data_IF_035013234654
#
_entry.id   IF_035013234654
#
_cell.length_a   1.000
_cell.length_b   1.000
_cell.length_c   1.000
_cell.angle_alpha   90.00
_cell.angle_beta   90.00
_cell.angle_gamma   90.00
#
_symmetry.space_group_name_H-M   'P 1'
#
loop_
_entity.id
_entity.type
_entity.pdbx_description
1 polymer ?
#
# COMPACT_ATOMS: atom_id res chain seq x y z
N UNK A 1 60.57 -15.18 30.97
CA UNK A 1 60.89 -13.37 29.96
C UNK A 1 59.65 -13.57 29.54
N UNK A 2 58.55 -12.78 30.60
CA UNK A 2 57.26 -12.78 30.81
C UNK A 2 56.46 -11.88 29.79
N UNK A 3 56.05 -12.05 28.52
CA UNK A 3 54.89 -11.83 27.78
C UNK A 3 53.73 -11.05 28.15
N UNK A 4 53.42 -9.44 28.90
CA UNK A 4 51.93 -9.21 29.21
C UNK A 4 51.39 -9.08 28.21
N UNK A 5 50.18 -9.46 27.56
CA UNK A 5 49.13 -9.21 26.81
C UNK A 5 48.43 -8.06 27.21
N UNK A 6 48.28 -6.77 26.50
CA UNK A 6 47.39 -5.91 27.20
C UNK A 6 46.05 -6.27 26.08
N UNK A 7 44.98 -6.31 26.83
CA UNK A 7 43.82 -6.68 25.79
C UNK A 7 43.01 -4.85 25.92
N UNK A 8 43.40 -4.43 24.84
CA UNK A 8 42.25 -3.50 24.85
C UNK A 8 41.26 -3.34 24.49
N UNK A 9 40.18 -3.23 25.73
CA UNK A 9 38.77 -2.90 25.59
C UNK A 9 38.35 -2.27 24.33
N UNK A 10 38.05 -2.87 23.54
CA UNK A 10 37.42 -1.77 22.26
C UNK A 10 35.63 -2.13 22.67
N UNK A 11 35.27 -0.98 22.49
CA UNK A 11 34.18 -0.52 23.16
C UNK A 11 33.23 -0.70 21.85
N UNK A 12 32.64 -2.03 22.02
CA UNK A 12 31.78 -2.23 20.51
C UNK A 12 30.31 -1.55 20.79
N UNK A 13 30.17 -0.29 20.34
CA UNK A 13 29.09 0.64 19.64
C UNK A 13 27.99 0.22 19.14
N UNK A 14 27.15 -0.64 19.65
CA UNK A 14 26.07 -1.26 19.03
C UNK A 14 25.02 -0.31 18.89
N UNK A 15 25.27 0.31 17.69
CA UNK A 15 24.05 1.13 16.98
C UNK A 15 22.57 0.42 17.28
N UNK A 16 21.70 0.08 18.47
CA UNK A 16 21.08 0.17 18.15
C UNK A 16 19.80 0.87 17.51
N UNK A 17 19.38 0.58 16.02
CA UNK A 17 18.69 0.81 15.20
C UNK A 17 17.14 0.57 15.63
N UNK A 18 16.71 1.55 16.70
CA UNK A 18 15.54 1.48 17.47
C UNK A 18 14.91 1.77 16.06
N UNK A 19 14.32 0.78 15.52
CA UNK A 19 12.82 0.63 14.89
C UNK A 19 11.99 1.33 15.40
N UNK A 20 11.77 2.52 14.59
CA UNK A 20 10.52 3.45 15.40
C UNK A 20 9.01 2.80 15.10
N UNK A 21 8.90 1.36 16.02
CA UNK A 21 7.47 0.67 16.63
C UNK A 21 7.00 2.07 17.06
N UNK A 22 6.52 2.55 15.99
CA UNK A 22 4.74 3.95 17.13
C UNK A 22 4.23 2.49 17.67
N UNK A 23 4.50 1.90 18.65
CA UNK A 23 3.99 1.86 19.64
C UNK A 23 2.27 3.08 19.85
N UNK A 24 1.40 2.68 18.80
CA UNK A 24 0.09 3.26 18.95
C UNK A 24 -0.24 2.87 20.39
N UNK A 25 -0.59 4.14 21.52
CA UNK A 25 -1.10 3.59 22.74
C UNK A 25 -2.44 2.77 22.41
N UNK A 26 -2.62 2.03 22.84
CA UNK A 26 -3.62 0.61 22.97
C UNK A 26 -4.93 2.03 23.78
N UNK A 27 -5.62 1.92 22.51
CA UNK A 27 -6.82 3.05 22.93
C UNK A 27 -7.56 2.76 24.18
N UNK A 28 -7.64 3.12 25.17
CA UNK A 28 -8.67 2.50 26.36
C UNK A 28 -9.89 2.82 26.00
N UNK A 29 -10.40 1.46 26.97
CA UNK A 29 -11.62 1.37 26.64
C UNK A 29 -12.95 2.46 26.55
N UNK A 30 -12.49 3.86 27.76
CA UNK A 30 -13.01 5.52 27.94
C UNK A 30 -12.59 5.81 26.46
N UNK A 31 -11.53 5.87 25.42
CA UNK A 31 -11.14 6.15 24.30
C UNK A 31 -12.58 5.53 23.26
N UNK A 32 -12.69 4.63 23.29
CA UNK A 32 -13.39 3.76 22.60
C UNK A 32 -14.92 4.20 22.66
N UNK A 33 -15.12 4.94 23.81
CA UNK A 33 -16.31 5.89 23.65
C UNK A 33 -16.79 7.37 23.28
N UNK A 34 -15.89 7.69 22.74
CA UNK A 34 -15.67 9.10 21.85
C UNK A 34 -15.03 9.07 20.62
N UNK A 35 -15.43 7.97 19.69
CA UNK A 35 -15.58 7.62 18.41
C UNK A 35 -16.29 8.64 17.94
N UNK A 36 -15.79 9.69 17.51
CA UNK A 36 -16.87 10.83 16.95
C UNK A 36 -17.92 10.58 15.71
N UNK A 37 -19.51 10.82 15.81
CA UNK A 37 -19.93 10.81 14.68
C UNK A 37 -19.48 11.16 13.67
N UNK A 38 -18.62 12.33 13.35
CA UNK A 38 -18.21 12.75 12.36
C UNK A 38 -17.02 12.61 11.32
N UNK A 39 -17.04 11.32 11.70
CA UNK A 39 -15.83 11.30 10.89
C UNK A 39 -16.52 11.08 9.01
N UNK A 40 -15.88 11.66 8.15
CA UNK A 40 -15.68 11.59 7.02
C UNK A 40 -15.73 10.43 6.51
N UNK A 41 -15.87 10.13 4.93
CA UNK A 41 -15.96 8.51 4.74
C UNK A 41 -14.64 8.04 4.15
N UNK A 42 -13.83 9.08 3.60
CA UNK A 42 -12.09 8.73 3.47
C UNK A 42 -11.76 8.22 5.09
N UNK A 43 -12.06 8.81 6.37
CA UNK A 43 -11.13 8.42 7.82
C UNK A 43 -12.29 7.02 8.18
N UNK A 44 -13.40 6.64 7.63
CA UNK A 44 -14.04 5.54 7.57
C UNK A 44 -13.33 4.09 7.24
N UNK A 45 -12.80 4.74 5.95
CA UNK A 45 -11.79 3.30 5.13
C UNK A 45 -11.12 3.07 6.38
N UNK A 46 -10.02 3.55 6.83
CA UNK A 46 -9.31 2.50 8.24
C UNK A 46 -10.22 1.69 9.29
N UNK A 47 -11.66 1.70 9.30
CA UNK A 47 -12.67 0.97 9.80
C UNK A 47 -12.99 0.19 9.14
N UNK A 48 -13.15 -0.32 8.05
CA UNK A 48 -13.61 -0.84 7.39
C UNK A 48 -12.84 -2.06 6.67
N UNK A 49 -13.14 -3.47 6.29
CA UNK A 49 -12.94 -4.17 5.66
C UNK A 49 -12.70 -3.68 4.31
N UNK A 50 -11.48 -3.43 3.41
CA UNK A 50 -11.44 -3.36 2.05
C UNK A 50 -11.81 -4.47 1.11
N UNK A 51 -11.69 -5.68 1.89
CA UNK A 51 -12.07 -6.97 0.75
C UNK A 51 -13.49 -7.23 0.48
N UNK A 52 -14.39 -6.69 1.76
CA UNK A 52 -15.61 -6.75 2.12
C UNK A 52 -15.99 -5.88 1.12
N UNK A 53 -15.50 -4.37 1.32
CA UNK A 53 -15.88 -3.55 0.78
C UNK A 53 -15.70 -4.34 -0.81
N UNK A 54 -14.83 -4.09 -1.29
CA UNK A 54 -14.47 -4.56 -2.60
C UNK A 54 -15.60 -5.15 -3.12
N UNK A 55 -15.50 -6.68 -2.20
CA UNK A 55 -16.80 -7.82 -2.90
C UNK A 55 -18.03 -7.09 -2.97
N UNK A 56 -18.38 -6.44 -2.53
CA UNK A 56 -19.97 -5.70 -2.02
C UNK A 56 -20.27 -4.93 -3.60
N UNK A 57 -19.42 -3.91 -3.96
CA UNK A 57 -19.45 -2.95 -4.48
C UNK A 57 -19.27 -3.80 -6.46
N UNK A 58 -18.53 -4.82 -6.25
CA UNK A 58 -18.13 -5.74 -7.34
C UNK A 58 -19.61 -6.61 -7.83
N UNK A 59 -20.19 -6.92 -6.68
CA UNK A 59 -21.17 -7.38 -6.58
C UNK A 59 -22.53 -6.30 -7.29
N UNK A 60 -22.39 -5.60 -6.38
CA UNK A 60 -23.10 -4.20 -6.84
C UNK A 60 -23.11 -4.41 -8.56
N UNK A 61 -21.77 -4.25 -9.25
CA UNK A 61 -21.48 -3.32 -10.19
C UNK A 61 -22.20 -4.75 -11.34
N UNK A 62 -21.81 -5.85 -10.94
CA UNK A 62 -22.71 -7.42 -11.98
C UNK A 62 -24.41 -7.37 -12.13
N UNK A 63 -24.73 -6.76 -10.65
CA UNK A 63 -26.14 -6.90 -10.77
C UNK A 63 -26.60 -5.41 -11.47
N UNK A 64 -26.00 -4.47 -11.84
CA UNK A 64 -26.52 -3.18 -12.48
C UNK A 64 -25.20 -2.86 -13.67
N UNK A 65 -25.41 -3.63 -14.76
CA UNK A 65 -24.20 -3.91 -15.70
C UNK A 65 -24.52 -2.13 -16.62
N UNK A 66 -25.43 -1.54 -16.57
CA UNK A 66 -25.78 -0.28 -16.74
C UNK A 66 -25.81 1.01 -15.84
N UNK A 67 -25.03 0.42 -14.58
CA UNK A 67 -24.74 1.82 -13.27
C UNK A 67 -23.83 2.55 -14.21
N UNK A 68 -24.17 3.82 -14.18
CA UNK A 68 -22.89 4.92 -14.40
C UNK A 68 -22.22 5.10 -13.01
N UNK A 69 -20.85 5.71 -13.46
CA UNK A 69 -20.09 6.21 -12.85
C UNK A 69 -20.19 6.39 -11.36
N UNK A 70 -21.12 7.43 -11.85
CA UNK A 70 -21.87 8.31 -10.67
C UNK A 70 -22.92 6.85 -9.66
N UNK A 71 -22.93 6.40 -10.22
CA UNK A 71 -24.28 5.68 -9.11
C UNK A 71 -23.41 4.47 -8.44
N UNK A 72 -22.38 4.37 -9.35
CA UNK A 72 -21.26 3.05 -8.45
C UNK A 72 -20.32 4.16 -7.40
N UNK A 73 -20.27 5.13 -7.59
CA UNK A 73 -19.71 5.75 -6.62
C UNK A 73 -20.45 6.24 -5.57
N UNK A 74 -21.67 6.50 -5.81
CA UNK A 74 -22.26 6.78 -4.31
C UNK A 74 -22.65 5.53 -4.23
N UNK A 75 -22.72 4.17 -4.50
CA UNK A 75 -23.36 3.06 -3.90
C UNK A 75 -21.76 2.59 -2.97
N UNK A 76 -20.69 3.16 -3.24
CA UNK A 76 -19.32 3.13 -2.47
C UNK A 76 -19.29 3.77 -1.62
N UNK A 77 -19.99 4.89 -1.53
CA UNK A 77 -20.12 5.95 -0.31
C UNK A 77 -20.44 5.18 0.43
N UNK A 78 -22.00 4.96 0.17
CA UNK A 78 -23.34 4.37 1.15
C UNK A 78 -22.62 3.00 1.80
N UNK A 79 -21.63 2.17 0.92
CA UNK A 79 -21.23 1.12 1.61
C UNK A 79 -20.32 0.75 2.47
N UNK A 80 -19.40 2.48 2.70
CA UNK A 80 -18.22 2.56 3.56
C UNK A 80 -19.09 2.81 4.81
N UNK A 81 -20.53 3.85 4.70
CA UNK A 81 -20.69 4.04 6.22
C UNK A 81 -21.66 2.94 6.55
N UNK A 82 -22.18 2.12 5.84
CA UNK A 82 -22.90 1.07 6.19
C UNK A 82 -22.07 -0.16 6.98
N UNK A 83 -20.91 -0.65 6.44
CA UNK A 83 -19.77 -1.53 7.01
C UNK A 83 -19.44 -0.29 8.09
N UNK A 84 -19.10 0.74 8.27
CA UNK A 84 -18.40 1.27 9.73
C UNK A 84 -19.66 1.51 10.43
N UNK A 85 -20.65 2.20 10.00
CA UNK A 85 -21.38 1.52 11.40
C UNK A 85 -21.89 0.15 11.90
N UNK A 86 -21.92 -0.93 11.21
CA UNK A 86 -21.92 -2.36 11.33
C UNK A 86 -20.21 -2.51 12.29
N UNK A 87 -19.25 -2.31 12.13
CA UNK A 87 -18.39 -2.88 12.68
C UNK A 87 -17.99 -1.40 13.86
N UNK A 88 -18.85 0.01 13.62
CA UNK A 88 -19.20 0.14 15.51
C UNK A 88 -20.52 -0.24 16.34
N UNK A 89 -21.12 -0.99 16.02
CA UNK A 89 -22.43 -1.73 16.36
C UNK A 89 -21.63 -3.14 17.05
N UNK A 90 -21.19 -3.77 16.74
CA UNK A 90 -20.51 -4.76 16.82
C UNK A 90 -19.28 -4.80 17.95
N UNK A 91 -19.06 -3.72 18.24
CA UNK A 91 -17.85 -3.37 18.77
C UNK A 91 -16.19 -3.25 18.50
N UNK A 92 -16.27 -4.19 17.21
CA UNK A 92 -14.97 -4.29 16.62
C UNK A 92 -14.17 -3.20 16.24
N UNK A 93 -14.18 -2.00 16.12
CA UNK A 93 -13.95 -0.90 15.78
C UNK A 93 -12.90 -1.00 17.12
N UNK A 94 -12.22 -1.01 17.71
CA UNK A 94 -11.66 -1.36 18.63
C UNK A 94 -10.49 -2.77 17.87
N UNK A 95 -10.56 -3.17 17.59
CA UNK A 95 -9.90 -4.95 17.03
C UNK A 95 -9.46 -5.22 15.85
N UNK A 96 -10.47 -4.46 14.53
CA UNK A 96 -10.06 -4.18 13.42
C UNK A 96 -9.90 -2.96 13.29
N UNK A 97 -8.20 -2.61 13.32
CA UNK A 97 -7.22 -1.72 12.72
C UNK A 97 -7.29 -3.29 11.55
N UNK A 98 -7.23 -2.44 10.55
CA UNK A 98 -7.08 -3.57 9.57
C UNK A 98 -5.66 -3.44 9.64
N UNK A 99 -5.01 -4.83 9.26
CA UNK A 99 -3.58 -4.91 9.28
C UNK A 99 -3.01 -4.29 8.21
N UNK A 100 -3.93 -3.35 7.49
CA UNK A 100 -3.41 -2.58 6.31
C UNK A 100 -4.30 -1.37 6.33
N UNK A 101 -4.42 -0.81 7.52
CA UNK A 101 -5.76 0.07 7.23
C UNK A 101 -4.85 1.64 6.73
N UNK A 102 -5.63 1.46 5.54
CA UNK A 102 -5.63 2.75 4.50
C UNK A 102 -6.11 4.29 5.10
N UNK A 103 -4.95 5.14 5.43
CA UNK A 103 -4.85 6.28 6.06
C UNK A 103 -5.02 7.18 4.82
N UNK A 104 -5.31 7.60 3.92
CA UNK A 104 -5.57 8.63 2.79
C UNK A 104 -4.70 9.53 3.31
N UNK A 105 -3.85 10.24 2.40
CA UNK A 105 -2.80 11.47 2.96
C UNK A 105 -4.05 12.47 1.87
N UNK A 106 -3.76 14.03 1.90
CA UNK A 106 -4.61 14.80 1.79
C UNK A 106 -4.96 15.02 0.29
N UNK A 107 -3.51 14.68 -0.67
CA UNK A 107 -3.67 14.36 -2.20
C UNK A 107 -4.92 13.15 -2.73
N UNK A 108 -4.27 11.85 -1.79
CA UNK A 108 -5.32 10.35 -2.04
C UNK A 108 -6.88 10.76 -1.59
N UNK A 109 -7.30 11.63 -0.76
CA UNK A 109 -8.09 12.06 -0.52
C UNK A 109 -9.16 12.95 -1.50
N UNK A 110 -8.35 13.95 -2.16
CA UNK A 110 -8.89 14.85 -3.24
C UNK A 110 -9.46 13.37 -4.14
N UNK A 111 -8.68 12.74 -4.39
CA UNK A 111 -9.31 11.48 -5.96
C UNK A 111 -10.37 10.84 -4.97
N UNK A 112 -10.12 10.41 -3.89
CA UNK A 112 -11.14 9.68 -3.35
C UNK A 112 -12.59 10.45 -3.36
N UNK A 113 -12.81 11.59 -3.31
CA UNK A 113 -13.75 12.25 -3.48
C UNK A 113 -14.10 12.95 -4.99
N UNK A 114 -13.12 12.56 -5.84
CA UNK A 114 -13.71 12.72 -7.38
C UNK A 114 -13.74 11.19 -7.56
N UNK A 115 -13.95 10.07 -7.44
CA UNK A 115 -14.16 8.79 -8.01
C UNK A 115 -13.86 7.96 -6.52
N UNK A 116 -14.41 7.91 -5.71
CA UNK A 116 -14.56 6.74 -4.63
C UNK A 116 -14.47 5.02 -4.55
N UNK A 117 -14.65 4.69 -6.41
CA UNK A 117 -15.04 3.50 -6.72
C UNK A 117 -13.75 3.56 -7.62
N UNK A 118 -12.55 3.78 -7.65
CA UNK A 118 -11.12 3.93 -8.12
C UNK A 118 -10.36 3.65 -7.08
N UNK A 119 -10.77 4.38 -6.25
CA UNK A 119 -9.71 4.50 -4.96
C UNK A 119 -10.25 3.51 -4.09
N UNK A 120 -11.52 3.06 -3.81
CA UNK A 120 -11.10 1.52 -3.45
C UNK A 120 -10.55 0.88 -4.17
N UNK A 121 -10.55 0.58 -5.39
CA UNK A 121 -9.49 -0.76 -6.27
C UNK A 121 -8.30 -0.30 -6.19
N UNK A 122 -8.03 0.98 -5.64
CA UNK A 122 -6.10 1.61 -5.44
C UNK A 122 -5.81 0.74 -4.56
N UNK A 123 -6.92 0.75 -3.39
CA UNK A 123 -6.38 0.71 -2.06
C UNK A 123 -6.72 -1.15 -2.34
N UNK A 124 -7.53 -1.76 -2.67
CA UNK A 124 -7.82 -3.10 -2.60
C UNK A 124 -6.28 -3.48 -3.45
N UNK A 125 -5.77 -3.12 -4.27
CA UNK A 125 -4.74 -4.15 -5.27
C UNK A 125 -3.90 -3.40 -4.79
N UNK A 126 -3.30 -2.25 -3.79
CA UNK A 126 -2.05 -2.18 -2.56
C UNK A 126 -1.85 -3.51 -1.77
N UNK A 127 -3.40 -3.45 -0.91
CA UNK A 127 -3.45 -4.93 0.00
C UNK A 127 -2.51 -6.06 -1.15
N UNK A 128 -3.15 -6.53 -2.17
CA UNK A 128 -2.95 -7.37 -2.98
C UNK A 128 -0.87 -7.77 -3.56
N UNK A 129 -0.82 -6.31 -3.50
CA UNK A 129 0.34 -6.22 -3.87
C UNK A 129 1.32 -6.16 -2.57
N UNK A 130 1.18 -5.77 -1.13
CA UNK A 130 1.19 -6.34 -0.21
C UNK A 130 2.25 -7.59 0.15
N UNK A 131 0.50 -8.62 0.20
CA UNK A 131 -0.09 -9.78 0.62
C UNK A 131 1.06 -10.42 -0.38
N UNK A 132 0.78 -10.49 -1.95
CA UNK A 132 2.22 -10.94 -2.79
C UNK A 132 3.60 -10.49 -2.87
N UNK A 133 3.97 -9.16 -2.03
CA UNK A 133 5.19 -9.12 -1.64
C UNK A 133 5.84 -10.26 -0.63
N UNK A 134 4.80 -9.88 0.82
CA UNK A 134 4.84 -10.84 2.13
C UNK A 134 5.40 -11.85 1.36
N UNK A 135 4.27 -12.52 0.45
CA UNK A 135 4.69 -13.88 -0.23
C UNK A 135 6.31 -14.63 -0.70
N UNK A 136 6.65 -13.17 -1.57
CA UNK A 136 8.07 -13.47 -2.17
C UNK A 136 9.08 -13.38 -1.42
N UNK A 137 9.16 -12.06 -0.45
CA UNK A 137 10.03 -11.69 0.51
C UNK A 137 10.44 -12.44 1.96
N UNK A 138 8.86 -12.51 2.73
CA UNK A 138 8.35 -12.84 4.00
C UNK A 138 8.69 -11.77 4.91
N UNK A 139 8.18 -10.55 3.93
CA UNK A 139 8.46 -8.88 4.49
C UNK A 139 7.92 -8.24 3.95
N UNK A 140 7.66 -6.89 4.29
CA UNK A 140 7.31 -5.61 3.38
C UNK A 140 8.18 -4.87 3.81
N UNK A 141 9.41 -4.64 2.99
CA UNK A 141 10.83 -3.64 3.67
C UNK A 141 10.23 -2.12 3.02
N UNK A 142 11.07 -0.92 3.50
CA UNK A 142 11.08 0.54 2.62
C UNK A 142 12.18 0.59 2.20
N UNK A 143 12.52 1.18 0.93
CA UNK A 143 13.84 1.26 -0.31
C UNK A 143 14.58 0.41 -0.74
N UNK A 144 14.16 -0.65 -0.29
CA UNK A 144 14.72 -2.19 -0.99
C UNK A 144 14.16 -2.90 -2.14
N UNK A 145 14.47 -3.94 -2.15
CA UNK A 145 14.19 -4.55 -3.11
C UNK A 145 12.33 -5.27 -3.06
N UNK A 146 11.92 -5.62 -2.12
CA UNK A 146 10.67 -5.94 -1.52
C UNK A 146 9.72 -4.35 -1.75
N UNK A 147 10.31 -3.48 -1.51
CA UNK A 147 9.35 -2.25 -1.79
C UNK A 147 9.32 -1.92 -3.43
N UNK A 148 10.45 -1.81 -4.48
CA UNK A 148 10.31 -1.78 -5.60
C UNK A 148 9.51 -2.36 -5.82
N UNK A 149 9.61 -3.73 -5.71
CA UNK A 149 8.48 -4.82 -6.11
C UNK A 149 7.13 -4.70 -5.85
N UNK A 150 7.02 -4.14 -4.78
CA UNK A 150 5.47 -3.75 -4.14
C UNK A 150 4.85 -2.51 -5.26
N UNK A 151 5.49 -1.73 -5.06
CA UNK A 151 5.21 -0.30 -6.12
C UNK A 151 5.21 -0.59 -7.33
N UNK A 152 6.03 -1.39 -8.06
CA UNK A 152 5.64 -1.87 -9.72
C UNK A 152 4.57 -2.35 -9.54
N UNK A 153 4.46 -3.72 -8.47
CA UNK A 153 3.27 -4.72 -8.74
C UNK A 153 2.30 -4.15 -8.71
N UNK A 154 2.20 -3.28 -7.99
CA UNK A 154 0.73 -2.09 -7.37
C UNK A 154 0.13 -1.27 -8.41
N UNK A 155 1.18 -0.95 -9.06
CA UNK A 155 1.01 0.15 -10.26
C UNK A 155 0.46 -0.65 -11.45
N UNK A 156 0.44 -1.92 -12.10
CA UNK A 156 0.55 -2.63 -12.51
C UNK A 156 -0.44 -3.57 -12.75
N UNK A 157 -1.33 -3.66 -11.83
CA UNK A 157 -2.37 -3.97 -10.94
C UNK A 157 -3.07 -2.98 -11.48
N UNK A 158 -3.25 -1.92 -10.66
CA UNK A 158 -3.71 -0.44 -11.36
C UNK A 158 -4.51 -0.37 -12.69
N UNK A 159 -3.21 -0.56 -13.37
CA UNK A 159 -3.19 -0.36 -14.80
C UNK A 159 -4.61 -1.02 -15.65
N UNK A 160 -3.79 -2.73 -14.96
CA UNK A 160 -4.70 -3.60 -15.68
C UNK A 160 -6.41 -3.60 -15.25
N UNK A 161 -6.37 -3.38 -13.67
CA UNK A 161 -8.42 -3.32 -13.42
C UNK A 161 -9.34 -1.60 -13.22
N UNK A 162 -8.22 -0.81 -13.64
CA UNK A 162 -8.51 0.30 -13.28
C UNK A 162 -8.28 1.21 -14.93
N UNK A 163 -7.11 1.42 -14.80
CA UNK A 163 -6.48 2.37 -16.07
C UNK A 163 -5.69 3.23 -15.85
N UNK A 164 -4.77 3.61 -16.90
CA UNK A 164 -3.26 4.14 -16.91
C UNK A 164 -3.21 5.40 -15.85
N UNK A 165 -4.07 6.16 -16.75
CA UNK A 165 -4.01 7.95 -16.12
C UNK A 165 -4.59 7.80 -14.71
N UNK A 166 -5.37 6.98 -14.10
CA UNK A 166 -5.86 6.33 -12.89
C UNK A 166 -4.63 6.32 -11.81
N UNK A 167 -3.71 5.16 -12.58
CA UNK A 167 -2.59 4.80 -11.90
C UNK A 167 -1.31 5.95 -11.87
N UNK A 168 -1.22 6.38 -12.33
CA UNK A 168 -0.45 7.38 -12.50
C UNK A 168 -0.79 8.66 -11.16
N UNK A 169 -2.14 8.87 -11.45
CA UNK A 169 -2.48 9.88 -10.78
C UNK A 169 -2.46 9.69 -8.76
N UNK A 170 -3.08 8.49 -8.66
CA UNK A 170 -3.17 8.14 -7.54
C UNK A 170 -1.55 7.08 -6.75
N UNK A 171 -0.95 6.86 -7.55
CA UNK A 171 0.56 6.63 -7.16
C UNK A 171 1.03 7.69 -6.90
N UNK A 172 1.30 9.03 -7.58
CA UNK A 172 1.81 10.19 -7.65
C UNK A 172 1.36 10.46 -6.17
N UNK A 173 0.00 10.96 -6.08
CA UNK A 173 -0.94 11.43 -4.92
C UNK A 173 -0.12 10.52 -3.68
N UNK A 174 0.02 9.18 -3.69
CA UNK A 174 0.40 8.18 -2.36
C UNK A 174 1.97 8.75 -1.73
N UNK A 175 2.88 9.42 -2.57
CA UNK A 175 4.51 10.22 -2.84
C UNK A 175 3.74 11.38 -2.44
N UNK A 176 2.66 11.81 -2.25
CA UNK A 176 2.71 13.41 -1.34
C UNK A 176 3.30 14.11 -0.52
N UNK A 177 3.77 12.80 0.61
CA UNK A 177 4.70 13.50 1.40
C UNK A 177 5.65 12.84 2.06
N UNK A 178 5.93 11.48 0.42
CA UNK A 178 7.61 11.42 0.35
C UNK A 178 8.50 12.76 0.07
N UNK A 179 9.77 12.51 0.05
CA UNK A 179 10.41 13.41 -0.48
C UNK A 179 12.29 12.46 -1.03
N UNK A 180 12.98 13.40 -1.04
CA UNK A 180 14.55 12.81 -1.55
C UNK A 180 14.27 11.51 -2.42
N UNK A 181 15.68 10.69 -2.32
CA UNK A 181 15.67 9.90 -2.73
C UNK A 181 14.33 8.54 -2.35
N UNK A 182 13.81 8.17 -1.37
CA UNK A 182 12.56 7.60 -1.67
C UNK A 182 11.55 7.73 -2.38
N UNK A 183 11.07 9.24 -2.41
CA UNK A 183 10.06 9.35 -3.49
C UNK A 183 10.31 9.10 -5.01
N UNK A 184 11.99 9.58 -5.62
CA UNK A 184 12.34 9.34 -6.73
C UNK A 184 12.43 7.82 -7.19
N UNK A 185 12.57 6.90 -6.00
CA UNK A 185 13.19 5.13 -5.98
C UNK A 185 11.59 4.85 -6.39
N UNK A 186 10.32 5.41 -5.87
CA UNK A 186 9.65 4.97 -5.81
C UNK A 186 8.48 5.37 -7.06
N UNK A 187 8.98 6.86 -7.11
CA UNK A 187 8.26 7.17 -8.54
C UNK A 187 8.73 6.42 -9.66
N UNK A 188 9.69 5.92 -9.57
CA UNK A 188 10.79 5.19 -11.18
C UNK A 188 9.96 3.94 -10.98
N UNK A 189 9.95 2.95 -9.94
CA UNK A 189 9.22 1.96 -9.92
C UNK A 189 7.86 1.81 -10.47
N UNK A 190 6.82 3.01 -9.63
CA UNK A 190 5.46 3.19 -10.05
C UNK A 190 4.99 3.42 -11.78
N UNK A 191 6.34 3.94 -12.54
CA UNK A 191 6.05 3.93 -13.42
C UNK A 191 6.85 3.41 -14.19
N UNK A 192 7.59 2.56 -13.60
CA UNK A 192 7.82 0.73 -14.44
C UNK A 192 7.06 -0.11 -14.48
N UNK A 193 5.89 -0.20 -13.18
CA UNK A 193 4.70 -0.75 -12.90
C UNK A 193 4.28 -0.22 -14.09
N UNK A 194 3.35 0.70 -14.37
CA UNK A 194 2.52 1.25 -15.05
C UNK A 194 2.43 0.67 -16.66
N UNK A 195 4.14 0.76 -16.81
CA UNK A 195 4.84 0.34 -18.32
C UNK A 195 4.67 -1.22 -18.45
N UNK A 196 4.65 -1.82 -17.45
CA UNK A 196 4.43 -3.28 -17.72
C UNK A 196 3.01 -3.65 -17.47
N UNK A 197 1.75 -2.90 -16.91
CA UNK A 197 0.40 -3.22 -16.76
C UNK A 197 -0.52 -2.81 -18.64
N UNK A 198 -0.04 -1.97 -19.00
CA UNK A 198 0.19 -1.16 -20.58
C UNK A 198 0.57 -2.38 -21.10
N UNK A 199 1.34 -2.99 -21.47
CA UNK A 199 1.78 -3.82 -22.36
C UNK A 199 1.52 -5.07 -22.03
N UNK A 200 0.57 -5.48 -21.22
CA UNK A 200 0.31 -6.76 -20.69
C UNK A 200 -1.71 -6.49 -20.51
N UNK A 201 -2.34 -5.87 -21.36
CA UNK A 201 -4.01 -5.20 -20.87
C UNK A 201 -4.36 -6.78 -20.23
N UNK A 202 -4.42 -8.08 -20.95
CA UNK A 202 -5.10 -8.97 -20.92
C UNK A 202 -3.99 -10.44 -19.66
N UNK A 203 -3.17 -10.08 -19.31
CA UNK A 203 -2.68 -10.75 -18.45
C UNK A 203 -3.27 -11.02 -16.96
N UNK A 204 -2.94 -12.05 -16.56
CA UNK A 204 -4.03 -12.41 -15.34
C UNK A 204 -2.54 -12.02 -14.14
N UNK A 205 -3.41 -11.36 -13.00
CA UNK A 205 -2.02 -11.08 -11.52
C UNK A 205 -1.23 -11.79 -11.20
N UNK A 206 -1.24 -12.97 -11.17
CA UNK A 206 0.11 -14.09 -11.42
C UNK A 206 1.03 -13.71 -12.50
N UNK A 207 0.20 -13.64 -13.41
CA UNK A 207 1.56 -13.28 -14.86
C UNK A 207 2.31 -12.05 -14.76
N UNK A 208 1.35 -10.36 -14.20
CA UNK A 208 2.14 -9.41 -13.98
C UNK A 208 2.93 -9.49 -12.70
N UNK A 209 2.63 -10.59 -11.82
CA UNK A 209 3.84 -10.50 -11.03
C UNK A 209 5.19 -10.95 -10.97
N UNK A 210 4.75 -12.09 -12.10
CA UNK A 210 6.66 -12.53 -12.79
C UNK A 210 6.66 -11.68 -13.36
N UNK A 211 6.26 -11.31 -14.18
CA UNK A 211 7.10 -10.18 -14.70
C UNK A 211 7.79 -9.41 -13.79
N UNK A 212 7.30 -8.74 -13.73
CA UNK A 212 7.51 -7.61 -12.16
C UNK A 212 8.96 -8.66 -11.61
N UNK A 213 9.20 -9.69 -10.93
CA UNK A 213 9.98 -10.34 -10.46
C UNK A 213 11.14 -10.43 -11.74
N UNK A 214 10.81 -10.66 -12.84
CA UNK A 214 11.85 -10.73 -14.06
C UNK A 214 12.53 -9.31 -14.21
N UNK A 215 11.43 -8.17 -14.26
CA UNK A 215 12.12 -6.73 -14.14
C UNK A 215 12.92 -6.51 -12.90
N UNK A 216 12.39 -7.12 -11.73
CA UNK A 216 13.52 -7.20 -10.42
C UNK A 216 14.80 -7.73 -10.25
N UNK A 217 15.28 -9.19 -11.75
CA UNK A 217 15.68 -9.02 -11.63
C UNK A 217 16.96 -9.20 -12.38
N UNK A 218 16.36 -8.20 -13.64
CA UNK A 218 17.23 -7.70 -15.03
C UNK A 218 18.23 -6.90 -15.04
N UNK A 219 18.75 -6.06 -13.61
CA UNK A 219 19.67 -5.41 -13.22
C UNK A 219 19.59 -4.14 -13.56
N UNK A 220 18.32 -3.98 -14.42
CA UNK A 220 18.84 -2.57 -15.05
C UNK A 220 17.27 -1.68 -15.44
N UNK A 221 16.21 -2.58 -14.63
CA UNK A 221 14.72 -1.67 -14.56
C UNK A 221 14.39 -1.20 -13.45
N UNK A 222 14.00 -1.81 -11.86
CA UNK A 222 13.93 -1.64 -11.18
C UNK A 222 14.60 -0.60 -10.06
N UNK A 223 14.46 -0.21 -9.13
CA UNK A 223 15.59 0.86 -8.34
C UNK A 223 15.21 0.35 -6.60
N UNK A 224 16.60 0.40 -6.07
CA UNK A 224 16.38 0.02 -4.61
C UNK A 224 17.22 1.31 -4.13
N UNK A 225 17.73 2.10 -2.95
CA UNK A 225 18.26 2.44 -2.10
C UNK A 225 19.68 1.42 -1.55
N UNK A 226 20.55 1.83 -1.59
CA UNK A 226 21.82 1.10 -1.10
C UNK A 226 23.06 2.23 -0.45
N UNK A 227 23.30 2.07 0.70
CA UNK A 227 24.37 3.48 1.06
C UNK A 227 23.81 4.65 1.08
N UNK A 228 22.76 4.94 0.61
CA UNK A 228 22.06 6.16 0.45
C UNK A 228 22.81 7.08 -1.10
N UNK A 229 22.20 5.60 -2.24
CA UNK A 229 22.50 5.40 -3.69
C UNK A 229 21.29 5.03 -4.05
N UNK A 230 20.81 5.33 -5.35
CA UNK A 230 19.75 4.93 -6.06
C UNK A 230 20.61 3.99 -6.85
N UNK A 231 20.48 2.70 -7.01
CA UNK A 231 20.90 1.62 -7.65
C UNK A 231 20.08 0.60 -7.97
N UNK A 232 20.11 0.05 -9.30
CA UNK A 232 19.23 -1.12 -9.64
C UNK A 232 19.21 -2.44 -9.36
N UNK A 233 17.91 -2.90 -8.78
CA UNK A 233 18.19 -4.16 -8.73
C UNK A 233 18.07 -5.31 -9.40
N UNK A 234 19.03 -6.51 -9.11
CA UNK A 234 19.93 -6.92 -9.30
C UNK A 234 19.64 -9.08 -8.78
N UNK A 235 19.20 -10.00 -9.36
CA UNK A 235 19.05 -11.19 -8.64
C UNK A 235 18.97 -10.74 -7.25
N UNK A 236 17.67 -10.54 -7.28
CA UNK A 236 16.80 -10.23 -5.71
C UNK A 236 16.10 -12.02 -4.93
N UNK A 237 15.89 -12.17 -5.88
CA UNK A 237 15.11 -13.53 -5.79
C UNK A 237 15.43 -14.56 -6.66
#
# INVERSE_FOLDING_TARGET
>A
MKINIKFGLGTILAAMLLASFVLMPAVSAEQSKKINDDLSESQMLQYVDIEELHAEVTTYIEKHPDATEKQINDYTIKKIRELYGKSKSDGTISTKISYYGFTLNSAEEALFYENAWKAINSCYYGKKAMDRTESIFGFNGADDASDAFRHTYWNALMVRHIDYTWAERWATAHEYNSSGLPKTMDLWNNNKGRGIGNNNPSASDSTLSNKVVTALNSGNQLKKIVNNNLVYTCNEI
#
